data_IF_125694995637
#
_entry.id   IF_125694995637
#
_cell.length_a   1.000
_cell.length_b   1.000
_cell.length_c   1.000
_cell.angle_alpha   90.00
_cell.angle_beta   90.00
_cell.angle_gamma   90.00
#
_symmetry.space_group_name_H-M   'P 1'
#
loop_
_entity.id
_entity.type
_entity.pdbx_description
1 polymer ?
#
# COMPACT_ATOMS: atom_id res chain seq x y z
N UNK A 1 -19.91 -13.42 -29.85
CA UNK A 1 -18.71 -14.30 -29.13
C UNK A 1 -17.78 -13.29 -29.25
N UNK A 2 -17.29 -12.93 -27.87
CA UNK A 2 -16.21 -12.24 -27.31
C UNK A 2 -16.74 -11.84 -25.84
N UNK A 3 -16.07 -12.89 -24.95
CA UNK A 3 -15.23 -13.50 -23.93
C UNK A 3 -15.44 -12.61 -22.41
N UNK A 4 -16.38 -12.90 -21.87
CA UNK A 4 -16.29 -12.42 -20.38
C UNK A 4 -14.77 -12.89 -20.10
N UNK A 5 -14.24 -11.55 -19.69
CA UNK A 5 -12.91 -11.64 -18.46
C UNK A 5 -13.11 -11.29 -17.51
N UNK A 6 -13.62 -12.98 -17.05
CA UNK A 6 -13.60 -13.13 -15.70
C UNK A 6 -12.90 -11.93 -14.43
N UNK A 7 -13.46 -11.67 -14.03
CA UNK A 7 -12.74 -10.42 -12.83
C UNK A 7 -12.19 -10.56 -12.11
N UNK A 8 -11.51 -11.39 -11.38
CA UNK A 8 -10.65 -12.23 -10.60
C UNK A 8 -11.25 -11.04 -9.00
N UNK A 9 -12.10 -12.01 -8.13
CA UNK A 9 -12.17 -11.44 -7.26
C UNK A 9 -11.64 -10.99 -6.02
N UNK A 10 -11.28 -9.38 -6.72
CA UNK A 10 -10.30 -9.23 -5.36
C UNK A 10 -11.17 -8.44 -4.10
N UNK A 11 -10.48 -9.72 -3.27
CA UNK A 11 -11.31 -9.93 -1.74
C UNK A 11 -10.79 -8.52 -1.08
N UNK A 12 -10.71 -7.48 -0.81
CA UNK A 12 -10.42 -6.16 0.44
C UNK A 12 -10.87 -7.23 1.33
N UNK A 13 -9.78 -7.44 2.30
CA UNK A 13 -10.06 -8.28 3.33
C UNK A 13 -10.00 -7.14 5.03
N UNK A 14 -9.45 -5.87 4.66
CA UNK A 14 -9.40 -4.65 5.63
C UNK A 14 -9.18 -3.92 4.83
N UNK A 15 -9.67 -2.29 5.15
CA UNK A 15 -9.02 -0.81 4.87
C UNK A 15 -8.56 -0.30 6.18
N UNK A 16 -7.29 0.18 5.97
CA UNK A 16 -6.59 1.10 7.26
C UNK A 16 -6.28 2.06 6.50
N UNK A 17 -6.44 3.11 7.28
CA UNK A 17 -6.04 4.56 7.29
C UNK A 17 -4.36 4.76 6.98
N UNK A 18 -3.43 5.42 6.53
CA UNK A 18 -2.27 5.71 6.57
C UNK A 18 -1.95 6.17 8.07
N UNK A 19 -0.60 5.40 8.13
CA UNK A 19 0.04 5.79 9.96
C UNK A 19 0.60 7.04 9.29
N UNK A 20 1.03 7.60 8.09
CA UNK A 20 2.03 8.93 7.76
C UNK A 20 1.43 9.41 6.67
N UNK A 21 0.88 10.43 6.31
CA UNK A 21 1.14 11.02 4.65
C UNK A 21 1.84 12.33 4.64
N UNK A 22 2.54 12.05 3.67
CA UNK A 22 3.62 13.41 3.75
C UNK A 22 3.60 14.46 2.22
N UNK A 23 3.47 15.16 2.38
CA UNK A 23 2.76 15.91 1.19
C UNK A 23 4.52 16.66 0.62
N UNK A 24 4.16 16.13 -0.72
CA UNK A 24 5.75 16.61 -1.60
C UNK A 24 5.31 17.56 -2.67
N UNK A 25 5.08 18.90 -2.79
CA UNK A 25 4.54 19.47 -3.30
C UNK A 25 5.50 19.12 -5.17
N UNK A 26 6.55 18.59 -5.44
CA UNK A 26 7.21 18.19 -6.51
C UNK A 26 6.50 16.81 -7.18
N UNK A 27 6.01 16.03 -6.10
CA UNK A 27 5.43 14.65 -6.65
C UNK A 27 3.85 15.20 -5.65
N UNK A 28 2.64 15.53 -6.46
CA UNK A 28 1.46 15.91 -6.14
C UNK A 28 0.92 14.36 -5.86
N UNK A 29 1.14 13.38 -6.11
CA UNK A 29 1.15 11.95 -5.46
C UNK A 29 1.86 12.14 -4.45
N UNK A 30 1.59 11.81 -3.23
CA UNK A 30 1.90 12.21 -1.94
C UNK A 30 2.55 10.71 -1.50
N UNK A 31 3.87 10.44 -0.88
CA UNK A 31 4.33 9.02 -0.29
C UNK A 31 3.25 8.81 1.37
N UNK A 32 2.42 7.65 0.63
CA UNK A 32 1.80 7.28 2.06
C UNK A 32 2.71 5.62 2.91
N UNK A 33 2.27 6.06 4.09
CA UNK A 33 3.45 5.14 4.73
C UNK A 33 2.03 4.67 5.88
N UNK A 34 1.59 3.10 5.92
CA UNK A 34 1.40 1.89 6.11
C UNK A 34 2.07 1.41 7.77
N UNK A 35 1.87 0.92 8.76
CA UNK A 35 2.53 0.08 9.82
C UNK A 35 1.17 -0.56 9.96
N UNK A 36 1.74 -2.27 10.01
CA UNK A 36 0.27 -3.09 10.33
C UNK A 36 1.05 -4.60 10.48
N UNK A 37 -0.12 -5.66 11.25
CA UNK A 37 0.77 -6.95 11.03
C UNK A 37 0.18 -7.37 9.20
N UNK A 38 0.42 -8.19 8.67
CA UNK A 38 0.14 -9.25 7.94
C UNK A 38 -0.35 -10.89 7.87
N UNK A 39 -0.65 -11.20 7.16
CA UNK A 39 -1.33 -12.87 7.41
C UNK A 39 -0.54 -13.71 8.87
N UNK A 40 0.92 -13.04 8.05
CA UNK A 40 1.47 -14.10 9.26
C UNK A 40 1.94 -13.34 10.27
N UNK A 41 1.41 -12.33 11.05
CA UNK A 41 1.58 -11.97 12.03
C UNK A 41 3.06 -10.65 12.54
N UNK A 42 3.83 -10.55 11.40
CA UNK A 42 4.89 -10.12 10.90
C UNK A 42 4.53 -8.24 10.92
N UNK A 43 4.63 -7.49 11.46
CA UNK A 43 4.58 -5.96 11.83
C UNK A 43 5.24 -5.66 10.21
N UNK A 44 4.92 -4.75 9.31
CA UNK A 44 5.07 -4.27 8.38
C UNK A 44 5.30 -3.13 8.12
N UNK A 45 6.18 -1.94 7.78
CA UNK A 45 5.66 -1.01 6.65
C UNK A 45 6.39 -0.87 5.41
N UNK A 46 5.12 -0.33 5.01
CA UNK A 46 4.39 0.00 3.64
C UNK A 46 4.47 1.44 3.14
N UNK A 47 5.23 1.72 2.22
CA UNK A 47 5.73 2.91 1.73
C UNK A 47 5.11 2.91 0.36
N UNK A 48 4.25 3.87 -0.11
CA UNK A 48 3.42 3.63 -1.57
C UNK A 48 3.47 5.33 -1.61
N UNK A 49 2.93 5.20 -3.56
CA UNK A 49 2.74 6.20 -3.76
C UNK A 49 1.02 6.06 -4.13
N UNK A 50 0.39 7.36 -3.78
CA UNK A 50 -1.17 7.65 -4.15
C UNK A 50 -0.96 7.84 -5.19
N UNK A 51 -1.80 7.59 -6.59
CA UNK A 51 -2.17 7.95 -7.75
C UNK A 51 -3.38 7.52 -8.08
N UNK A 52 -4.01 8.51 -8.93
CA UNK A 52 -5.79 8.74 -8.66
C UNK A 52 -6.28 7.31 -9.34
N UNK A 53 -5.64 6.33 -10.01
CA UNK A 53 -6.16 5.12 -10.50
C UNK A 53 -5.63 3.67 -9.80
N UNK A 54 -4.18 3.95 -8.90
CA UNK A 54 -3.70 2.85 -8.61
C UNK A 54 -3.00 3.40 -7.47
N UNK A 55 -2.62 3.05 -6.32
CA UNK A 55 -1.61 2.22 -5.04
C UNK A 55 -0.49 2.17 -5.74
N UNK A 56 0.45 2.74 -6.17
CA UNK A 56 2.02 1.85 -6.54
C UNK A 56 2.86 1.62 -5.20
N UNK A 57 3.02 0.44 -4.32
CA UNK A 57 3.39 0.20 -3.61
C UNK A 57 5.49 0.27 -3.90
N UNK A 58 6.15 1.20 -3.33
CA UNK A 58 7.40 1.16 -3.76
C UNK A 58 8.69 0.55 -2.96
N UNK A 59 7.71 0.16 -1.47
CA UNK A 59 8.99 -0.25 -0.32
C UNK A 59 7.59 -1.14 0.39
N UNK A 60 8.29 -1.94 1.16
CA UNK A 60 7.89 -2.73 2.22
C UNK A 60 8.96 -4.05 3.07
N UNK A 61 9.13 -3.29 4.23
CA UNK A 61 9.92 -3.86 4.91
C UNK A 61 9.19 -4.09 6.34
N UNK A 62 9.17 -5.75 7.02
CA UNK A 62 9.61 -5.52 8.37
C UNK A 62 9.97 -4.61 9.19
N UNK A 63 9.17 -3.78 10.06
CA UNK A 63 9.48 -2.96 10.98
C UNK A 63 10.61 -3.08 11.78
N UNK A 64 10.91 -4.75 12.21
CA UNK A 64 12.07 -4.88 13.15
C UNK A 64 13.80 -4.67 12.70
N UNK A 65 13.50 -4.62 11.12
CA UNK A 65 14.67 -4.61 10.00
C UNK A 65 14.88 -2.86 9.38
N UNK A 66 13.96 -2.21 10.66
CA UNK A 66 14.49 -1.04 10.38
C UNK A 66 15.80 -0.66 10.95
N UNK A 67 16.73 0.28 9.84
CA UNK A 67 17.77 1.00 10.60
C UNK A 67 17.65 1.94 11.56
N UNK A 68 18.10 1.67 12.63
CA UNK A 68 17.61 2.90 13.79
C UNK A 68 19.04 3.64 14.10
#
# INVERSE_FOLDING_TARGET
MASDVAAGQRKVVLTWLPTVRTEKPWLPNCSIAWIGDDDRGVELEIVSLDLDDAVVVIHVMPTELRRR
#
